data_IF_712841089202
#
_entry.id   IF_712841089202
#
_cell.length_a   1.000
_cell.length_b   1.000
_cell.length_c   1.000
_cell.angle_alpha   90.00
_cell.angle_beta   90.00
_cell.angle_gamma   90.00
#
_symmetry.space_group_name_H-M   'P 1'
#
loop_
_entity.id
_entity.type
_entity.pdbx_description
1 polymer ?
#
# COMPACT_ATOMS: atom_id res chain seq x y z
N UNK A 1 -2.82 -17.15 -18.22
CA UNK A 1 -1.72 -16.74 -18.64
C UNK A 1 -2.29 -15.31 -19.11
N UNK A 2 -1.51 -14.21 -18.82
CA UNK A 2 -2.11 -13.33 -19.94
C UNK A 2 -0.96 -12.65 -21.04
N UNK A 3 -0.86 -12.81 -22.12
CA UNK A 3 -0.07 -13.15 -22.82
C UNK A 3 0.66 -12.09 -23.17
N UNK A 4 1.94 -11.59 -23.17
CA UNK A 4 2.71 -10.56 -23.45
C UNK A 4 2.94 -10.47 -24.88
N UNK A 5 2.03 -9.92 -25.75
CA UNK A 5 2.87 -8.88 -27.05
C UNK A 5 2.13 -7.39 -27.14
N UNK A 6 2.73 -6.67 -26.36
CA UNK A 6 3.96 -5.59 -27.09
C UNK A 6 4.71 -5.20 -25.85
N UNK A 7 6.04 -5.08 -25.85
CA UNK A 7 6.48 -4.26 -25.03
C UNK A 7 6.90 -5.82 -23.49
N UNK A 8 5.86 -6.38 -23.58
CA UNK A 8 6.65 -7.45 -22.18
C UNK A 8 5.65 -6.60 -20.66
N UNK A 9 5.50 -5.84 -20.61
CA UNK A 9 5.06 -5.12 -19.29
C UNK A 9 3.94 -5.67 -18.62
N UNK A 10 4.07 -6.40 -17.41
CA UNK A 10 3.44 -6.66 -16.53
C UNK A 10 3.37 -5.81 -15.44
N UNK A 11 1.82 -5.44 -14.95
CA UNK A 11 1.44 -4.80 -13.65
C UNK A 11 0.97 -5.61 -12.57
N UNK A 12 2.09 -5.04 -11.57
CA UNK A 12 2.20 -5.32 -10.40
C UNK A 12 1.55 -4.96 -9.36
N UNK A 13 1.29 -3.96 -9.11
CA UNK A 13 0.51 -3.10 -7.77
C UNK A 13 0.40 -1.50 -7.95
N UNK A 14 0.07 -0.96 -7.00
CA UNK A 14 0.21 0.73 -6.78
C UNK A 14 0.95 0.52 -5.50
N UNK A 15 2.23 1.23 -5.49
CA UNK A 15 2.77 1.55 -4.13
C UNK A 15 3.25 2.95 -4.03
N UNK A 16 4.01 2.90 -2.71
CA UNK A 16 4.69 4.10 -2.49
C UNK A 16 6.34 4.07 -3.16
N UNK A 17 6.44 5.51 -3.31
CA UNK A 17 7.79 5.66 -4.18
C UNK A 17 8.36 6.98 -3.56
N UNK A 18 9.58 7.59 -3.28
CA UNK A 18 9.67 8.57 -2.47
C UNK A 18 9.92 9.62 -3.59
N UNK A 19 8.93 10.86 -3.44
CA UNK A 19 8.99 12.19 -4.46
C UNK A 19 9.94 12.56 -4.69
N UNK A 20 10.77 12.29 -3.63
CA UNK A 20 12.26 13.69 -3.63
C UNK A 20 13.33 13.33 -4.73
N UNK A 21 13.00 11.82 -4.73
CA UNK A 21 14.62 10.85 -5.32
C UNK A 21 14.20 9.44 -6.20
N UNK A 22 12.47 9.38 -6.46
CA UNK A 22 12.48 8.12 -7.40
C UNK A 22 11.64 9.42 -8.60
N UNK A 23 12.18 8.59 -9.72
CA UNK A 23 11.43 9.44 -11.04
C UNK A 23 10.78 7.91 -11.74
N UNK A 24 10.02 8.34 -12.85
CA UNK A 24 9.47 7.62 -13.60
C UNK A 24 10.06 6.70 -14.71
N UNK A 25 9.73 5.42 -14.99
CA UNK A 25 10.93 5.01 -15.79
C UNK A 25 10.92 5.40 -17.15
N UNK A 26 9.55 5.24 -17.50
CA UNK A 26 9.11 6.28 -19.00
C UNK A 26 10.08 7.31 -19.07
N UNK A 27 10.56 7.25 -20.61
CA UNK A 27 11.60 8.51 -21.33
C UNK A 27 10.44 9.16 -21.64
N UNK A 28 10.56 10.67 -21.61
CA UNK A 28 9.70 11.42 -21.85
C UNK A 28 9.86 11.44 -23.85
N UNK A 29 8.94 11.36 -24.19
CA UNK A 29 8.67 11.30 -25.89
C UNK A 29 9.60 12.25 -26.79
N UNK A 30 10.47 13.29 -26.00
CA UNK A 30 11.50 14.27 -26.29
C UNK A 30 12.61 13.75 -25.91
N UNK A 31 13.06 12.50 -25.25
CA UNK A 31 14.42 11.88 -24.35
C UNK A 31 14.57 13.26 -23.39
N UNK A 32 13.83 13.64 -22.67
CA UNK A 32 13.78 14.68 -21.77
C UNK A 32 13.86 13.80 -20.28
N UNK A 33 14.20 15.08 -19.45
CA UNK A 33 14.41 14.51 -17.64
C UNK A 33 12.69 13.56 -17.27
N UNK A 34 13.00 12.43 -16.96
CA UNK A 34 11.80 11.79 -16.15
C UNK A 34 11.22 12.23 -15.20
N UNK A 35 9.91 12.37 -15.06
CA UNK A 35 9.13 12.89 -14.57
C UNK A 35 9.32 12.79 -12.75
N UNK A 36 9.06 13.46 -11.59
CA UNK A 36 8.75 12.78 -10.24
C UNK A 36 7.21 12.35 -10.13
N UNK A 37 7.25 11.94 -8.73
CA UNK A 37 5.40 11.38 -8.43
C UNK A 37 5.37 12.58 -7.12
N UNK A 38 4.44 13.14 -7.70
CA UNK A 38 4.42 14.54 -6.39
C UNK A 38 3.94 13.97 -5.43
N UNK A 39 2.84 13.11 -5.55
CA UNK A 39 1.80 12.55 -4.63
C UNK A 39 2.85 11.22 -3.53
N UNK A 40 3.66 10.87 -4.19
CA UNK A 40 4.42 9.54 -3.86
C UNK A 40 4.06 8.37 -3.80
N UNK A 41 3.38 8.03 -4.84
CA UNK A 41 2.93 6.96 -5.57
C UNK A 41 2.95 6.54 -6.84
N UNK A 42 3.23 5.25 -7.72
CA UNK A 42 3.62 4.71 -8.56
C UNK A 42 2.48 3.26 -9.02
N UNK A 43 2.13 3.26 -10.34
CA UNK A 43 2.22 2.23 -10.65
C UNK A 43 3.35 1.23 -10.71
N UNK A 44 3.77 -0.02 -10.29
CA UNK A 44 4.73 -0.89 -10.51
C UNK A 44 4.46 -1.73 -11.58
N UNK A 45 5.07 -1.62 -12.69
CA UNK A 45 5.40 -2.71 -13.84
C UNK A 45 6.37 -3.48 -13.49
N UNK A 46 6.45 -5.20 -14.60
CA UNK A 46 7.59 -5.47 -14.36
C UNK A 46 8.33 -6.02 -15.91
N UNK A 47 8.93 -5.78 -16.15
CA UNK A 47 9.78 -6.04 -17.38
C UNK A 47 9.88 -7.84 -17.48
N UNK A 48 9.92 -7.94 -18.85
CA UNK A 48 10.43 -9.43 -19.00
C UNK A 48 11.56 -10.27 -18.65
N UNK A 49 12.20 -9.30 -18.30
CA UNK A 49 13.39 -9.90 -17.10
C UNK A 49 13.22 -10.36 -15.69
N UNK A 50 12.26 -9.60 -15.30
CA UNK A 50 11.49 -9.60 -14.21
C UNK A 50 11.69 -8.44 -13.21
N UNK A 51 12.43 -7.45 -13.86
CA UNK A 51 12.71 -6.09 -13.11
C UNK A 51 11.71 -5.23 -13.16
N UNK A 52 11.10 -4.90 -11.98
CA UNK A 52 10.01 -3.85 -11.52
C UNK A 52 10.41 -2.29 -11.61
N UNK A 53 9.83 -1.88 -12.08
CA UNK A 53 9.58 -0.21 -12.03
C UNK A 53 8.64 0.58 -11.86
N UNK A 54 9.23 2.04 -11.35
CA UNK A 54 7.85 2.96 -11.01
C UNK A 54 7.31 4.00 -12.33
N UNK A 55 5.88 3.62 -12.90
CA UNK A 55 6.10 4.82 -13.64
C UNK A 55 4.48 5.39 -13.01
N UNK A 56 4.27 6.57 -14.06
CA UNK A 56 3.11 7.47 -13.81
C UNK A 56 1.85 6.86 -14.33
N UNK A 57 0.38 7.37 -14.16
CA UNK A 57 -0.79 6.88 -14.22
C UNK A 57 -0.84 6.48 -15.57
N UNK A 58 -0.58 7.65 -16.06
CA UNK A 58 -0.34 7.89 -17.58
C UNK A 58 0.85 7.21 -18.68
N UNK A 59 1.94 7.50 -17.71
CA UNK A 59 2.77 6.41 -18.77
C UNK A 59 2.84 4.68 -18.29
N UNK A 60 2.04 4.28 -17.32
CA UNK A 60 2.06 3.21 -16.95
C UNK A 60 0.80 2.49 -17.90
N UNK A 61 -0.32 3.18 -17.98
CA UNK A 61 -1.50 2.76 -19.26
C UNK A 61 -0.88 2.72 -20.86
N UNK A 62 0.02 3.58 -21.64
CA UNK A 62 0.66 3.98 -22.88
C UNK A 62 1.68 2.89 -22.91
N UNK A 63 1.99 1.78 -22.08
CA UNK A 63 2.81 0.45 -21.78
C UNK A 63 2.14 -0.96 -21.86
N UNK A 64 0.76 -0.83 -21.40
CA UNK A 64 -0.14 -2.11 -21.35
C UNK A 64 -0.76 -2.31 -22.38
N UNK A 65 -0.60 -3.09 -23.01
CA UNK A 65 -1.62 -3.80 -24.29
C UNK A 65 -3.57 -3.56 -23.83
N UNK A 66 -3.92 -3.54 -22.60
CA UNK A 66 -5.40 -3.14 -21.97
C UNK A 66 -4.77 -2.29 -20.75
N UNK A 67 -4.85 -1.05 -20.82
CA UNK A 67 -5.02 0.10 -19.87
C UNK A 67 -5.58 -0.66 -18.49
N UNK A 68 -6.76 -1.01 -18.61
CA UNK A 68 -7.76 -1.43 -17.21
C UNK A 68 -6.80 -2.64 -16.66
N UNK A 69 -5.78 -3.01 -16.89
CA UNK A 69 -5.23 -4.03 -15.87
C UNK A 69 -4.64 -3.06 -14.80
N UNK A 70 -4.77 -1.96 -14.91
CA UNK A 70 -4.22 -1.38 -13.28
C UNK A 70 -5.08 -1.24 -12.70
N UNK A 71 -6.21 -1.28 -13.08
CA UNK A 71 -7.53 -1.31 -11.90
C UNK A 71 -7.50 -3.06 -11.32
N UNK A 72 -6.72 -3.54 -11.80
CA UNK A 72 -6.45 -5.11 -11.52
C UNK A 72 -5.43 -5.45 -10.39
N UNK A 73 -4.40 -4.78 -10.34
CA UNK A 73 -3.08 -5.02 -8.87
C UNK A 73 -3.61 -4.92 -7.84
N UNK A 74 -3.42 -4.89 -6.52
CA UNK A 74 -3.09 -4.64 -5.78
C UNK A 74 -2.84 -3.11 -5.34
N UNK A 75 -3.43 -2.29 -4.21
CA UNK A 75 -2.93 -0.82 -4.04
C UNK A 75 -2.87 -1.15 -2.92
N UNK A 76 -1.39 -0.43 -2.22
CA UNK A 76 -1.23 -0.39 -0.75
C UNK A 76 -1.09 0.95 -0.72
N UNK A 77 -1.95 1.91 -1.29
CA UNK A 77 -1.80 3.79 -1.08
C UNK A 77 -3.12 3.60 -1.00
N UNK A 78 -4.13 2.75 -0.62
CA UNK A 78 -5.43 2.87 -0.62
C UNK A 78 -5.67 3.28 0.64
N UNK A 79 -5.27 4.18 1.38
CA UNK A 79 -4.87 4.67 3.15
C UNK A 79 -4.22 5.63 2.86
N UNK A 80 -3.79 5.87 1.63
CA UNK A 80 -3.39 7.54 1.67
C UNK A 80 -4.36 8.39 1.85
N UNK A 81 -4.51 9.41 2.34
CA UNK A 81 -5.18 10.71 1.85
C UNK A 81 -3.98 11.97 1.12
N UNK A 82 -3.70 11.60 -0.13
CA UNK A 82 -3.74 12.79 -1.00
C UNK A 82 -4.52 14.00 -0.57
N UNK A 83 -4.17 14.69 -0.14
CA UNK A 83 -4.63 16.28 -0.05
C UNK A 83 -4.73 16.47 -1.74
N UNK A 84 -5.52 16.66 -2.37
CA UNK A 84 -5.70 16.86 -3.74
C UNK A 84 -5.42 18.48 -3.37
N UNK A 85 -4.21 18.75 -4.33
CA UNK A 85 -3.74 20.15 -4.39
C UNK A 85 -5.47 20.65 -5.17
N UNK A 86 -5.97 21.93 -4.60
CA UNK A 86 -7.26 22.68 -5.09
C UNK A 86 -7.05 23.01 -6.92
N UNK A 87 -7.16 22.10 -7.85
CA UNK A 87 -6.95 22.70 -9.29
C UNK A 87 -7.20 21.44 -10.21
N UNK A 88 -7.94 20.27 -9.65
CA UNK A 88 -8.55 19.73 -10.43
C UNK A 88 -10.23 19.58 -10.31
N UNK A 89 -11.51 20.67 -10.58
CA UNK A 89 -12.92 21.18 -10.70
C UNK A 89 -13.08 20.06 -12.28
N UNK A 90 -12.65 18.71 -12.41
CA UNK A 90 -13.95 18.24 -13.67
C UNK A 90 -13.72 16.83 -13.01
N UNK A 91 -14.04 15.99 -11.96
CA UNK A 91 -14.28 14.78 -11.40
C UNK A 91 -15.54 14.55 -11.45
N UNK A 92 -16.75 14.01 -12.62
CA UNK A 92 -18.12 13.75 -12.43
C UNK A 92 -17.97 12.75 -11.19
N UNK A 93 -19.14 13.51 -9.91
CA UNK A 93 -19.89 12.22 -9.34
C UNK A 93 -20.02 11.34 -9.31
N UNK A 94 -19.57 10.04 -8.49
CA UNK A 94 -19.46 8.81 -8.84
C UNK A 94 -20.83 8.05 -9.17
N UNK A 95 -20.46 7.77 -10.62
CA UNK A 95 -21.63 7.39 -11.32
C UNK A 95 -22.45 6.19 -9.93
N UNK A 96 -23.57 6.20 -10.16
CA UNK A 96 -24.85 5.36 -8.65
C UNK A 96 -23.90 3.95 -9.15
N UNK A 97 -23.78 3.17 -7.76
CA UNK A 97 -23.04 2.40 -7.78
C UNK A 97 -23.89 0.89 -8.54
N UNK A 98 -23.03 0.49 -9.69
CA UNK A 98 -23.74 -1.02 -10.29
C UNK A 98 -23.30 -1.49 -9.47
N UNK A 99 -23.88 -2.90 -9.16
CA UNK A 99 -23.64 -3.69 -8.25
C UNK A 99 -22.22 -4.58 -8.84
N UNK A 100 -21.35 -4.98 -8.26
CA UNK A 100 -19.81 -4.95 -8.64
C UNK A 100 -20.58 -6.71 -9.40
N UNK A 101 -19.36 -6.88 -10.35
CA UNK A 101 -19.78 -8.43 -11.19
C UNK A 101 -19.60 -9.40 -10.09
N UNK A 102 -19.89 -10.59 -10.56
CA UNK A 102 -18.74 -11.71 -9.60
C UNK A 102 -17.15 -11.98 -9.98
N UNK A 103 -17.03 -11.24 -11.14
CA UNK A 103 -15.45 -10.93 -11.53
C UNK A 103 -14.81 -10.24 -11.00
N UNK A 104 -15.46 -9.07 -10.77
CA UNK A 104 -14.96 -7.79 -10.23
C UNK A 104 -14.94 -8.28 -8.25
N UNK A 105 -15.98 -9.06 -7.45
CA UNK A 105 -15.70 -9.54 -6.28
C UNK A 105 -14.68 -10.35 -5.90
N UNK A 106 -14.45 -11.56 -7.24
CA UNK A 106 -13.25 -12.10 -7.30
C UNK A 106 -11.97 -11.73 -7.04
N UNK A 107 -11.97 -10.56 -8.13
CA UNK A 107 -10.63 -9.89 -7.97
C UNK A 107 -10.23 -9.28 -6.89
N UNK A 108 -11.22 -8.41 -6.37
CA UNK A 108 -11.47 -7.87 -5.36
C UNK A 108 -10.58 -8.84 -3.81
N UNK A 109 -11.62 -9.65 -3.40
CA UNK A 109 -11.12 -10.54 -2.78
C UNK A 109 -9.58 -10.89 -2.70
N UNK A 110 -9.06 -11.57 -3.93
CA UNK A 110 -8.23 -12.00 -4.29
C UNK A 110 -6.77 -10.56 -3.77
N UNK A 111 -6.82 -9.66 -4.71
CA UNK A 111 -6.16 -8.55 -4.08
C UNK A 111 -6.25 -7.99 -2.62
N UNK A 112 -7.48 -8.40 -1.73
CA UNK A 112 -6.93 -7.87 -0.44
C UNK A 112 -6.42 -9.05 0.08
N UNK A 113 -6.53 -10.76 -0.30
CA UNK A 113 -5.86 -11.33 0.14
C UNK A 113 -4.25 -11.27 -0.21
N UNK A 114 -3.98 -10.61 -1.18
CA UNK A 114 -2.73 -10.72 -1.97
C UNK A 114 -1.84 -9.71 -0.60
N UNK A 115 -2.54 -8.71 -0.69
CA UNK A 115 -2.52 -7.62 0.23
C UNK A 115 -1.76 -7.76 1.51
N UNK A 116 -2.81 -8.63 2.31
CA UNK A 116 -2.80 -8.80 3.46
C UNK A 116 -1.25 -9.73 3.61
N UNK A 117 -0.89 -11.04 2.80
CA UNK A 117 0.00 -11.43 2.77
C UNK A 117 1.75 -10.58 2.59
N UNK A 118 1.42 -9.68 1.77
CA UNK A 118 2.84 -8.85 1.44
C UNK A 118 2.45 -7.83 2.66
N UNK A 119 1.37 -7.37 3.02
CA UNK A 119 1.41 -6.65 4.57
C UNK A 119 2.19 -7.22 5.73
N UNK A 120 1.69 -8.39 5.75
CA UNK A 120 2.26 -9.39 6.81
C UNK A 120 3.67 -9.60 7.21
N UNK A 121 4.43 -10.17 5.62
CA UNK A 121 5.23 -10.63 5.49
C UNK A 121 6.49 -9.56 4.69
N UNK A 122 6.27 -8.70 4.25
CA UNK A 122 7.28 -7.60 3.55
C UNK A 122 7.39 -6.36 4.18
N UNK A 123 6.05 -5.79 3.62
CA UNK A 123 5.77 -4.26 3.92
C UNK A 123 6.01 -3.80 5.06
N UNK A 124 5.15 -4.24 6.33
CA UNK A 124 5.45 -4.22 7.47
C UNK A 124 6.09 -4.73 8.39
N UNK A 125 6.30 -5.75 7.68
CA UNK A 125 7.58 -6.56 8.73
C UNK A 125 9.12 -6.61 8.46
N UNK A 126 8.71 -5.16 7.24
CA UNK A 126 10.40 -4.78 7.24
C UNK A 126 10.72 -3.25 8.16
N UNK A 127 9.55 -2.74 8.50
CA UNK A 127 9.44 -1.54 9.46
C UNK A 127 10.31 -1.79 10.28
N UNK A 128 11.81 -1.07 10.63
CA UNK A 128 13.12 -1.20 11.70
C UNK A 128 11.75 -1.29 13.48
N UNK A 129 12.73 -2.07 14.01
CA UNK A 129 11.45 -2.89 14.81
C UNK A 129 10.49 -3.21 15.62
N UNK A 130 9.96 -3.36 14.49
CA UNK A 130 8.42 -4.19 14.34
C UNK A 130 8.08 -4.94 15.04
N UNK A 131 7.15 -5.12 16.02
CA UNK A 131 6.91 -6.03 16.72
C UNK A 131 6.76 -7.91 15.95
N UNK A 132 7.85 -8.64 16.82
CA UNK A 132 7.58 -10.40 15.51
C UNK A 132 6.48 -10.63 15.28
N UNK A 133 5.26 -10.57 15.92
CA UNK A 133 4.12 -11.12 15.73
C UNK A 133 3.35 -10.72 14.18
N UNK A 134 4.30 -9.45 13.78
CA UNK A 134 3.59 -8.88 12.04
C UNK A 134 4.05 -9.90 11.29
N UNK A 135 5.10 -10.70 11.08
CA UNK A 135 5.48 -11.87 10.69
C UNK A 135 4.27 -13.11 10.88
N UNK A 136 3.80 -13.72 9.72
CA UNK A 136 2.50 -14.92 10.39
C UNK A 136 3.82 -16.25 9.62
N UNK A 137 3.86 -16.95 10.15
CA UNK A 137 4.70 -18.23 9.62
C UNK A 137 4.03 -19.17 8.62
N UNK A 138 2.52 -18.94 8.97
CA UNK A 138 1.55 -19.95 8.41
C UNK A 138 1.30 -19.07 6.77
N UNK A 139 1.58 -17.82 6.55
CA UNK A 139 1.60 -17.35 5.45
C UNK A 139 3.23 -17.51 4.44
N UNK A 140 3.95 -18.25 5.02
CA UNK A 140 5.33 -17.85 4.25
C UNK A 140 5.20 -18.72 2.78
N UNK A 141 4.82 -19.44 2.97
CA UNK A 141 4.52 -20.17 1.43
C UNK A 141 3.57 -19.51 0.19
N UNK A 142 2.88 -19.13 0.67
CA UNK A 142 1.86 -18.04 0.23
C UNK A 142 2.96 -16.85 -0.14
N UNK A 143 3.35 -15.98 0.56
CA UNK A 143 4.27 -15.14 0.37
C UNK A 143 5.53 -16.04 -0.50
N UNK A 144 6.49 -16.46 -0.42
CA UNK A 144 6.99 -16.85 -1.29
C UNK A 144 6.61 -17.25 -2.97
N UNK A 145 5.35 -17.66 -3.38
CA UNK A 145 4.82 -18.23 -3.81
C UNK A 145 4.47 -16.01 -5.12
N UNK A 146 3.74 -15.37 -3.95
CA UNK A 146 3.70 -14.08 -4.89
C UNK A 146 4.63 -13.22 -5.01
N UNK A 147 5.99 -13.32 -3.60
CA UNK A 147 6.82 -12.50 -4.43
C UNK A 147 7.86 -13.42 -5.58
N UNK A 148 7.67 -14.71 -5.86
CA UNK A 148 7.71 -15.10 -7.30
C UNK A 148 7.08 -14.88 -8.50
N UNK A 149 6.24 -13.84 -8.44
CA UNK A 149 5.37 -13.46 -9.15
C UNK A 149 4.27 -13.80 -9.52
N UNK A 150 3.65 -15.26 -8.88
CA UNK A 150 2.64 -15.78 -8.76
C UNK A 150 1.45 -16.03 -8.05
N UNK A 151 0.14 -16.35 -8.48
CA UNK A 151 -1.48 -15.83 -8.23
C UNK A 151 -1.79 -16.34 -6.93
N UNK A 152 -2.33 -16.34 -6.29
CA UNK A 152 -2.89 -16.86 -5.46
C UNK A 152 -4.51 -17.64 -5.98
N UNK A 153 -4.30 -18.91 -5.77
CA UNK A 153 -5.53 -19.90 -6.32
C UNK A 153 -7.04 -19.44 -5.31
N UNK A 154 -8.30 -19.61 -5.76
CA UNK A 154 -9.62 -19.34 -4.67
C UNK A 154 -9.49 -19.91 -3.84
N UNK A 155 -8.85 -20.89 -3.20
CA UNK A 155 -8.89 -21.53 -2.17
C UNK A 155 -7.38 -21.16 -1.16
N UNK A 156 -6.65 -20.32 -1.67
CA UNK A 156 -5.83 -20.16 -1.08
C UNK A 156 -6.05 -18.41 -0.14
N UNK A 157 -7.11 -17.81 -1.33
CA UNK A 157 -7.60 -16.87 -1.09
C UNK A 157 -8.39 -17.28 0.43
N UNK A 158 -9.53 -17.66 0.13
CA UNK A 158 -10.17 -17.86 0.97
C UNK A 158 -9.50 -18.53 2.83
N UNK A 159 -8.44 -19.31 2.29
CA UNK A 159 -7.96 -19.77 3.64
C UNK A 159 -7.42 -17.87 3.94
N UNK A 160 -6.65 -17.19 3.27
CA UNK A 160 -6.08 -15.84 3.61
C UNK A 160 -6.82 -15.04 4.72
N UNK A 161 -8.26 -14.78 3.73
CA UNK A 161 -9.05 -14.23 4.00
C UNK A 161 -10.08 -14.62 5.50
N UNK A 162 -9.34 -16.02 5.32
CA UNK A 162 -10.00 -16.74 7.12
C UNK A 162 -9.49 -16.22 8.21
N UNK A 163 -8.18 -16.39 7.93
CA UNK A 163 -7.81 -15.81 8.57
C UNK A 163 -7.16 -14.23 9.06
N UNK A 164 -7.69 -13.65 8.37
CA UNK A 164 -7.32 -12.11 8.51
C UNK A 164 -8.98 -11.82 9.25
N UNK A 165 -10.14 -12.68 9.18
CA UNK A 165 -11.40 -11.79 9.61
C UNK A 165 -11.35 -12.72 10.85
N UNK A 166 -10.46 -13.69 11.51
CA UNK A 166 -10.62 -14.68 12.48
C UNK A 166 -10.86 -14.03 13.45
N UNK A 167 -11.80 -14.30 14.68
CA UNK A 167 -11.65 -13.41 15.96
C UNK A 167 -10.78 -13.53 16.28
N UNK A 168 -9.43 -14.68 16.29
CA UNK A 168 -8.06 -14.62 16.86
C UNK A 168 -7.02 -13.49 16.47
N UNK A 169 -7.59 -13.23 15.47
CA UNK A 169 -6.74 -12.47 14.73
C UNK A 169 -6.78 -10.77 15.60
N UNK A 170 -6.12 -10.17 16.15
CA UNK A 170 -5.90 -9.00 16.79
C UNK A 170 -6.29 -7.62 15.30
N UNK A 171 -6.80 -7.01 16.29
CA UNK A 171 -7.78 -5.57 15.29
C UNK A 171 -6.15 -4.99 14.91
N UNK A 172 -5.12 -5.11 15.19
CA UNK A 172 -4.21 -4.32 15.12
C UNK A 172 -3.38 -4.73 13.47
N UNK A 173 -3.65 -6.69 14.03
CA UNK A 173 -3.21 -7.15 12.72
C UNK A 173 -3.69 -7.25 11.42
N UNK A 174 -5.40 -6.76 11.57
CA UNK A 174 -5.96 -6.69 10.19
C UNK A 174 -5.55 -6.01 8.90
N UNK A 175 -6.31 -6.61 7.76
CA UNK A 175 -5.07 -5.93 6.96
C UNK A 175 -5.71 -4.36 6.70
N UNK A 176 -6.87 -3.86 6.85
CA UNK A 176 -6.88 -2.10 7.11
C UNK A 176 -5.89 -1.29 8.25
N UNK A 177 -5.83 -1.90 9.01
CA UNK A 177 -4.53 -1.85 9.96
C UNK A 177 -3.29 -1.47 9.29
N UNK A 178 -3.17 -2.75 8.83
CA UNK A 178 -1.42 -3.10 8.67
C UNK A 178 -1.35 -1.68 7.18
N UNK A 179 -2.06 -1.39 6.48
CA UNK A 179 -2.06 -0.51 5.64
C UNK A 179 -2.05 1.11 6.51
N UNK A 180 -2.79 1.23 7.04
CA UNK A 180 -2.41 2.26 8.25
C UNK A 180 -0.73 2.30 8.58
N UNK A 181 -0.82 0.93 9.10
CA UNK A 181 0.52 1.50 9.36
C UNK A 181 1.83 1.75 8.66
N UNK A 182 1.72 1.17 7.34
CA UNK A 182 2.79 0.94 6.01
C UNK A 182 2.45 2.36 5.30
N UNK A 183 1.36 3.54 5.40
CA UNK A 183 1.04 4.32 5.24
C UNK A 183 2.03 5.23 6.23
N UNK A 184 1.80 5.33 7.28
CA UNK A 184 2.41 6.28 7.98
C UNK A 184 3.73 5.73 8.46
N UNK A 185 4.13 4.51 8.12
CA UNK A 185 5.46 4.61 7.97
C UNK A 185 6.43 5.52 7.07
N UNK A 186 5.72 5.25 5.97
CA UNK A 186 6.29 5.46 4.78
C UNK A 186 6.63 7.14 4.65
N UNK A 187 5.15 7.53 5.40
CA UNK A 187 5.30 9.06 5.79
C UNK A 187 5.95 9.93 6.47
N UNK A 188 6.57 8.91 7.75
CA UNK A 188 7.08 9.39 8.90
C UNK A 188 8.71 9.25 8.10
N UNK A 189 8.90 8.49 7.05
CA UNK A 189 10.32 8.41 6.41
C UNK A 189 10.56 9.42 6.07
N UNK A 190 9.72 9.84 4.83
CA UNK A 190 10.03 11.18 4.37
C UNK A 190 9.84 12.28 4.73
N UNK A 191 8.76 12.56 6.51
CA UNK A 191 9.16 13.40 7.08
C UNK A 191 10.67 13.46 7.63
N UNK A 192 10.87 12.46 7.91
CA UNK A 192 12.23 12.44 8.58
C UNK A 192 13.40 13.06 8.21
N UNK A 193 13.76 12.33 6.63
CA UNK A 193 14.83 12.81 6.02
C UNK A 193 14.28 14.41 5.04
N UNK A 194 12.97 14.80 4.99
CA UNK A 194 13.25 15.88 4.76
C UNK A 194 13.38 17.21 5.80
N UNK A 195 13.05 16.52 6.78
CA UNK A 195 13.13 17.68 7.82
C UNK A 195 14.98 18.12 8.51
N UNK A 196 15.61 19.06 8.41
CA UNK A 196 16.42 20.00 9.20
C UNK A 196 16.79 19.94 10.70
N UNK A 197 15.48 19.92 11.16
CA UNK A 197 15.52 20.23 12.52
C UNK A 197 15.56 18.76 13.60
N UNK A 198 16.92 18.83 14.32
CA UNK A 198 17.15 17.91 14.99
C UNK A 198 16.17 17.36 15.90
N UNK A 199 15.44 18.13 16.84
CA UNK A 199 14.43 18.18 17.78
C UNK A 199 13.01 17.31 17.14
N UNK A 200 12.60 18.12 16.11
CA UNK A 200 11.76 17.42 14.89
C UNK A 200 12.18 16.15 14.76
N UNK A 201 12.89 15.77 13.99
CA UNK A 201 13.57 14.23 13.67
C UNK A 201 13.24 13.71 15.02
N UNK A 202 13.78 13.96 16.30
CA UNK A 202 14.17 12.84 17.37
C UNK A 202 12.16 12.39 17.80
N UNK A 203 11.77 13.24 17.30
CA UNK A 203 9.92 13.63 17.50
C UNK A 203 9.14 12.61 16.65
N UNK A 204 9.08 12.93 15.72
CA UNK A 204 9.08 12.17 14.22
C UNK A 204 9.66 10.75 14.40
N UNK A 205 10.94 10.16 15.12
CA UNK A 205 11.32 8.94 15.14
C UNK A 205 10.72 8.13 16.22
N UNK A 206 10.48 9.13 17.66
CA UNK A 206 9.75 8.42 18.75
C UNK A 206 8.57 7.71 18.36
N UNK A 207 7.78 8.80 17.13
CA UNK A 207 6.49 8.07 17.08
C UNK A 207 6.50 7.01 15.85
N UNK A 208 7.77 6.77 15.10
CA UNK A 208 7.99 6.30 14.25
C UNK A 208 8.09 4.53 15.17
N UNK A 209 8.92 4.51 16.34
CA UNK A 209 9.00 3.74 17.13
C UNK A 209 7.80 3.26 17.71
N UNK A 210 7.23 4.49 18.13
CA UNK A 210 5.78 3.72 18.91
C UNK A 210 4.84 2.81 18.20
N UNK A 211 4.74 3.29 16.64
CA UNK A 211 4.10 2.59 15.57
C UNK A 211 4.88 1.12 15.56
N UNK A 212 6.15 0.83 15.09
CA UNK A 212 6.72 -0.32 15.54
C UNK A 212 6.16 -1.30 16.19
N UNK A 213 5.94 -0.53 17.68
CA UNK A 213 5.97 -1.42 18.84
C UNK A 213 3.94 -1.95 18.76
N UNK A 214 3.18 -0.88 18.60
CA UNK A 214 1.99 -1.02 18.85
C UNK A 214 1.18 -1.18 17.89
N UNK A 215 1.69 -0.74 16.51
CA UNK A 215 1.22 -0.49 15.35
C UNK A 215 -0.41 0.05 15.36
N UNK A 216 -0.26 1.24 15.42
CA UNK A 216 -1.29 1.94 15.83
C UNK A 216 -0.55 3.46 15.95
N UNK A 217 -1.22 4.68 15.09
CA UNK A 217 -1.53 6.05 16.00
C UNK A 217 -2.51 6.44 16.38
N UNK A 218 -2.09 7.69 17.41
CA UNK A 218 -3.75 8.08 17.75
C UNK A 218 -3.73 9.49 16.90
N UNK A 219 -4.92 9.96 16.67
CA UNK A 219 -5.30 11.26 16.25
C UNK A 219 -4.27 12.26 16.14
N UNK A 220 -4.35 12.70 17.36
CA UNK A 220 -3.32 13.31 17.87
C UNK A 220 -1.31 13.42 17.76
N UNK A 221 -1.39 12.10 17.76
CA UNK A 221 0.11 11.75 17.19
C UNK A 221 -0.07 11.94 15.23
N UNK A 222 -0.88 11.96 14.80
CA UNK A 222 -1.04 11.79 13.60
C UNK A 222 -1.15 13.33 13.03
N UNK A 223 -2.15 14.11 14.10
CA UNK A 223 -1.47 15.40 13.42
C UNK A 223 -0.40 16.32 14.40
N UNK A 224 -0.38 16.20 15.23
CA UNK A 224 0.86 16.52 15.84
C UNK A 224 2.52 15.96 14.80
N UNK A 225 2.46 14.87 13.72
CA UNK A 225 3.82 14.16 13.22
C UNK A 225 3.45 15.22 11.64
N UNK A 226 1.92 16.04 11.47
CA UNK A 226 1.55 16.59 10.17
C UNK A 226 1.57 15.62 9.57
N UNK A 227 1.24 14.32 9.39
CA UNK A 227 0.85 13.19 8.63
C UNK A 227 -0.75 13.23 8.24
N UNK A 228 -0.48 13.43 6.75
CA UNK A 228 -1.66 13.27 6.22
C UNK A 228 -2.61 12.02 5.99
N UNK A 229 -3.51 11.24 6.69
CA UNK A 229 -3.81 9.86 6.68
C UNK A 229 -5.52 9.77 6.22
N UNK A 230 -5.87 8.81 5.84
CA UNK A 230 -7.17 8.32 5.57
C UNK A 230 -7.92 9.33 7.22
N UNK A 231 -9.17 8.97 6.63
CA UNK A 231 -9.77 10.07 7.95
C UNK A 231 -10.59 8.87 8.74
N UNK A 232 -10.29 7.79 8.77
CA UNK A 232 -10.78 6.33 9.13
C UNK A 232 -9.50 5.75 9.89
N UNK A 233 -8.42 6.08 9.83
CA UNK A 233 -7.18 5.71 9.94
C UNK A 233 -7.37 5.05 11.75
N UNK A 234 -6.32 4.10 11.43
CA UNK A 234 -6.06 3.29 13.05
C UNK A 234 -7.95 3.38 13.97
N UNK A 235 -8.48 3.60 13.24
CA UNK A 235 -10.66 3.75 14.26
C UNK A 235 -10.30 2.04 14.39
N UNK A 236 -10.00 0.86 13.49
CA UNK A 236 -10.55 -0.50 13.86
C UNK A 236 -9.48 -0.93 14.75
N UNK A 237 -8.54 -0.57 15.12
CA UNK A 237 -7.45 -1.18 15.66
C UNK A 237 -6.95 -0.87 17.14
N UNK A 238 -7.87 0.38 17.62
CA UNK A 238 -8.54 0.71 19.11
C UNK A 238 -8.81 -0.37 19.44
N UNK A 239 -8.86 -0.52 20.60
CA UNK A 239 -9.67 -1.76 21.68
C UNK A 239 -10.90 -0.95 21.95
N UNK A 240 -11.91 -1.61 21.91
CA UNK A 240 -13.46 -0.74 21.60
C UNK A 240 -13.51 -0.82 23.36
N UNK A 241 -13.85 0.51 24.02
CA UNK A 241 -13.82 0.91 25.38
C UNK A 241 -14.53 0.19 26.14
N UNK A 242 -13.61 -0.52 27.12
CA UNK A 242 -14.15 -1.74 27.84
C UNK A 242 -13.43 -3.46 27.49
N UNK A 243 -12.14 -3.46 26.74
CA UNK A 243 -11.93 -4.57 26.07
C UNK A 243 -10.54 -4.77 27.00
N UNK A 244 -10.32 -4.19 28.34
CA UNK A 244 -9.00 -4.57 29.10
C UNK A 244 -7.89 -4.39 29.04
N UNK A 245 -7.22 -3.88 28.11
CA UNK A 245 -5.44 -3.34 27.91
C UNK A 245 -5.82 -1.99 27.78
N UNK A 246 -5.45 -1.54 29.30
CA UNK A 246 -5.06 -0.86 29.83
C UNK A 246 -3.52 -0.42 29.55
N UNK A 247 -3.02 0.61 28.47
CA UNK A 247 -1.54 0.75 28.18
C UNK A 247 -0.82 0.15 27.75
#
# INVERSE_FOLDING_TARGET
>A
MIDAMHGGWVPVRKDFVDPATTRCHARGAKGGRHHGFPEGHAYILRDPAGHEYPFGPECARALLADPAWLDRVPDYTERDAVKRLPDFTDVPPPRRSRKASAAEQELARRNAATRYVILRMEKVAAVPRVQPTVRFPALEDLYQQVAAGGVLGSAQVQRVLAIERSAATPAKLKGLNLLDVYTAHIKLEWLIAASNNVENIRFLRSLHDWLARHLVLSAAQIEAAGIVMHPHAFRSAWPQEGSGELF
#
